data_IF_468737520774
#
_entry.id   IF_468737520774
#
_cell.length_a   1.000
_cell.length_b   1.000
_cell.length_c   1.000
_cell.angle_alpha   90.00
_cell.angle_beta   90.00
_cell.angle_gamma   90.00
#
_symmetry.space_group_name_H-M   'P 1'
#
loop_
_entity.id
_entity.type
_entity.pdbx_description
1 polymer ?
#
# COMPACT_ATOMS: atom_id res chain seq x y z
N UNK A 1 -1.37 29.39 -21.82
CA UNK A 1 -1.35 29.34 -20.78
C UNK A 1 -1.44 27.79 -20.29
N UNK A 2 -0.22 27.41 -20.18
CA UNK A 2 0.09 25.71 -20.03
C UNK A 2 -0.77 25.65 -18.52
N UNK A 3 -2.09 24.81 -19.12
CA UNK A 3 -2.67 24.25 -17.93
C UNK A 3 -2.13 22.57 -17.56
N UNK A 4 -1.42 23.24 -16.60
CA UNK A 4 -1.03 21.91 -15.61
C UNK A 4 -1.98 21.14 -15.57
N UNK A 5 -2.48 19.98 -16.54
CA UNK A 5 -2.82 18.70 -16.84
C UNK A 5 -2.67 17.95 -15.49
N UNK A 6 -3.03 18.50 -14.20
CA UNK A 6 -3.22 17.47 -13.02
C UNK A 6 -3.76 15.64 -13.02
N UNK A 7 -2.92 15.16 -13.48
CA UNK A 7 -3.56 13.96 -14.06
C UNK A 7 -3.83 13.07 -12.96
N UNK A 8 -4.52 13.77 -11.19
CA UNK A 8 -4.62 13.37 -10.78
C UNK A 8 -5.92 13.98 -10.64
N UNK A 9 -7.14 13.94 -11.96
CA UNK A 9 -8.31 14.25 -11.05
C UNK A 9 -8.70 12.85 -10.41
N UNK A 10 -8.82 14.10 -9.38
CA UNK A 10 -9.55 13.31 -8.03
C UNK A 10 -10.67 12.96 -8.10
N UNK A 11 -11.15 11.33 -8.15
CA UNK A 11 -11.90 10.81 -8.28
C UNK A 11 -12.44 10.81 -7.04
N UNK A 12 -13.80 11.88 -6.83
CA UNK A 12 -14.02 12.43 -5.48
C UNK A 12 -14.73 11.36 -4.54
N UNK A 13 -14.33 9.99 -4.26
CA UNK A 13 -14.20 9.58 -3.42
C UNK A 13 -13.83 8.36 -3.13
N UNK A 14 -12.41 7.99 -3.76
CA UNK A 14 -11.75 7.05 -3.85
C UNK A 14 -10.05 7.55 -2.81
N UNK A 15 -10.16 7.11 -1.80
CA UNK A 15 -9.28 7.44 -1.17
C UNK A 15 -7.69 6.50 -1.38
N UNK A 16 -7.08 7.15 -2.01
CA UNK A 16 -5.83 5.64 -2.37
C UNK A 16 -4.11 5.51 -1.30
N UNK A 17 -4.54 7.17 -0.33
CA UNK A 17 -3.83 6.69 0.72
C UNK A 17 -4.08 5.67 1.60
N UNK A 18 -5.64 5.89 1.87
CA UNK A 18 -6.69 5.32 3.00
C UNK A 18 -6.23 3.93 2.43
N UNK A 19 -6.67 3.77 1.60
CA UNK A 19 -6.52 1.85 1.20
C UNK A 19 -5.01 1.44 0.82
N UNK A 20 -4.26 1.95 0.41
CA UNK A 20 -2.76 2.07 0.67
C UNK A 20 -1.92 1.88 2.44
N UNK A 21 -2.80 2.79 3.31
CA UNK A 21 -2.55 2.42 4.87
C UNK A 21 -2.83 1.08 5.55
N UNK A 22 -4.43 0.59 4.67
CA UNK A 22 -5.29 -0.94 5.23
C UNK A 22 -3.97 -1.49 4.82
N UNK A 23 -3.37 -1.53 3.63
CA UNK A 23 -2.50 -2.74 3.10
C UNK A 23 -1.76 -2.92 3.97
N UNK A 24 -0.42 -1.78 4.24
CA UNK A 24 0.06 -1.50 5.16
C UNK A 24 -0.24 -2.46 6.69
N UNK A 25 -1.55 -2.09 7.23
CA UNK A 25 -1.89 -2.70 8.32
C UNK A 25 -1.83 -4.34 8.26
N UNK A 26 -2.58 -4.54 6.82
CA UNK A 26 -2.76 -5.77 7.42
C UNK A 26 -1.68 -6.88 6.58
N UNK A 27 -0.71 -6.27 6.45
CA UNK A 27 0.78 -6.51 5.30
C UNK A 27 1.45 -6.93 7.07
N UNK A 28 1.65 -5.48 7.62
CA UNK A 28 1.88 -6.14 9.76
C UNK A 28 1.03 -6.91 10.30
N UNK A 29 -0.20 -6.91 10.03
CA UNK A 29 -0.83 -8.45 11.05
C UNK A 29 -0.92 -9.13 10.45
N UNK A 30 0.27 -9.37 8.96
CA UNK A 30 0.07 -10.85 8.45
C UNK A 30 1.78 -11.71 9.46
N UNK A 31 2.48 -10.83 9.51
CA UNK A 31 4.16 -10.84 9.98
C UNK A 31 3.63 -11.21 11.62
N UNK A 32 2.79 -10.47 12.20
CA UNK A 32 2.14 -11.06 13.49
C UNK A 32 1.66 -12.26 13.80
N UNK A 33 1.10 -12.75 12.79
CA UNK A 33 0.32 -13.76 12.77
C UNK A 33 2.09 -15.12 12.20
N UNK A 34 2.27 -14.54 11.40
CA UNK A 34 3.44 -15.26 10.41
C UNK A 34 4.65 -14.97 10.58
N UNK A 35 5.73 -14.63 11.56
CA UNK A 35 6.93 -13.91 11.45
C UNK A 35 7.48 -14.55 10.29
N UNK A 36 7.68 -15.36 10.39
CA UNK A 36 8.40 -16.56 8.94
C UNK A 36 7.69 -15.73 7.52
N UNK A 37 6.85 -15.23 7.05
CA UNK A 37 6.37 -14.41 6.35
C UNK A 37 7.46 -13.17 5.94
N UNK A 38 8.18 -12.53 6.97
CA UNK A 38 8.67 -11.32 6.76
C UNK A 38 10.30 -12.16 6.04
N UNK A 39 10.41 -11.97 4.89
CA UNK A 39 11.63 -12.46 3.86
C UNK A 39 12.45 -10.86 4.08
N UNK A 40 13.87 -10.89 3.58
CA UNK A 40 14.92 -9.87 3.40
C UNK A 40 14.14 -8.76 2.60
N UNK A 41 13.24 -9.89 1.12
CA UNK A 41 12.18 -8.39 0.91
C UNK A 41 11.95 -7.55 1.76
N UNK A 42 10.59 -7.96 2.19
CA UNK A 42 9.89 -7.13 3.10
C UNK A 42 10.64 -6.48 4.32
N UNK A 43 11.85 -6.88 4.68
CA UNK A 43 12.56 -6.13 5.82
C UNK A 43 13.15 -4.84 4.89
N UNK A 44 13.31 -4.79 3.59
CA UNK A 44 13.78 -3.93 3.32
C UNK A 44 12.78 -2.62 2.51
N UNK A 45 11.39 -3.24 2.45
CA UNK A 45 10.58 -2.55 1.97
C UNK A 45 10.24 -1.83 3.21
N UNK A 46 10.24 -2.26 4.46
CA UNK A 46 9.85 -1.32 6.10
C UNK A 46 10.67 -0.38 6.19
N UNK A 47 12.25 -0.54 5.27
CA UNK A 47 13.28 0.63 5.31
C UNK A 47 12.65 1.98 4.54
N UNK A 48 11.78 1.47 3.48
CA UNK A 48 11.20 2.78 2.79
C UNK A 48 9.94 3.37 3.50
N UNK A 49 9.12 2.51 3.90
CA UNK A 49 8.01 2.82 4.83
C UNK A 49 8.35 3.77 6.11
N UNK A 50 7.88 5.30 5.90
CA UNK A 50 8.17 5.74 7.18
C UNK A 50 7.26 5.06 8.54
N UNK A 51 7.88 5.06 9.72
CA UNK A 51 7.50 4.06 10.78
C UNK A 51 6.05 5.11 11.28
N UNK A 52 5.86 6.37 10.94
CA UNK A 52 4.77 7.32 11.08
C UNK A 52 4.01 7.08 10.29
N UNK A 53 4.01 6.25 9.23
CA UNK A 53 3.03 6.89 7.75
C UNK A 53 1.85 7.18 7.70
N UNK A 54 1.08 6.52 8.82
CA UNK A 54 -0.31 7.16 9.52
C UNK A 54 -0.58 8.54 9.10
N UNK A 55 0.32 9.13 9.75
CA UNK A 55 0.42 10.57 10.24
C UNK A 55 1.28 11.29 8.73
N UNK A 56 2.13 10.30 8.20
CA UNK A 56 2.56 10.89 6.53
C UNK A 56 1.74 10.75 5.59
N UNK A 57 0.99 10.15 5.56
CA UNK A 57 -0.70 9.62 4.95
C UNK A 57 -1.76 10.86 4.58
N UNK A 58 -1.87 10.99 6.04
CA UNK A 58 -2.72 12.10 6.68
C UNK A 58 -2.72 13.25 5.60
N UNK A 59 -1.57 13.77 5.77
CA UNK A 59 -1.06 14.84 5.16
C UNK A 59 -0.94 14.92 3.08
N UNK A 60 -1.37 14.18 2.49
CA UNK A 60 -1.73 13.85 1.63
C UNK A 60 -0.11 13.95 0.63
N UNK A 61 1.04 13.98 0.85
CA UNK A 61 2.05 14.77 0.74
C UNK A 61 3.58 13.68 0.27
N UNK A 62 3.07 12.24 0.66
CA UNK A 62 3.66 11.09 0.70
C UNK A 62 3.51 10.44 -0.80
N UNK A 63 3.79 11.23 -1.65
CA UNK A 63 3.39 10.39 -2.96
C UNK A 63 4.63 9.57 -3.02
N UNK A 64 5.53 8.97 -2.40
CA UNK A 64 6.52 8.33 -2.32
C UNK A 64 6.55 6.74 -2.03
N UNK A 65 5.08 7.08 -0.97
CA UNK A 65 4.97 6.01 -0.37
C UNK A 65 3.26 5.16 -0.85
N UNK A 66 2.59 5.50 -1.71
CA UNK A 66 1.67 4.91 -3.11
C UNK A 66 2.56 4.58 -3.54
N UNK A 67 3.57 4.85 -4.51
CA UNK A 67 4.17 4.73 -5.76
C UNK A 67 5.16 3.57 -4.68
N UNK A 68 5.37 3.36 -3.40
CA UNK A 68 6.06 1.94 -2.95
C UNK A 68 5.24 0.73 -3.23
N UNK A 69 4.04 0.70 -2.38
CA UNK A 69 2.84 0.31 -2.78
C UNK A 69 2.53 -0.65 -3.85
N UNK A 70 2.76 0.61 -4.66
CA UNK A 70 1.64 0.57 -6.32
C UNK A 70 3.10 -0.38 -6.88
N UNK A 71 4.34 -0.28 -6.65
CA UNK A 71 5.05 -0.83 -7.43
C UNK A 71 5.72 -2.37 -6.83
N UNK A 72 5.03 -2.78 -5.16
CA UNK A 72 4.94 -4.12 -4.92
C UNK A 72 3.79 -4.86 -4.79
N UNK A 73 3.26 -4.17 -5.61
CA UNK A 73 0.96 -4.92 -5.56
C UNK A 73 1.55 -5.93 -5.88
N UNK A 74 2.40 -6.73 -7.02
CA UNK A 74 2.30 -8.05 -7.38
C UNK A 74 2.36 -8.81 -6.07
N UNK A 75 3.76 -8.66 -5.47
CA UNK A 75 4.51 -9.00 -4.67
C UNK A 75 3.78 -9.55 -3.59
N UNK A 76 2.78 -8.02 -2.51
CA UNK A 76 1.93 -8.00 -1.50
C UNK A 76 0.78 -9.37 -1.82
N UNK A 77 0.42 -9.28 -3.09
CA UNK A 77 -0.94 -10.14 -3.78
C UNK A 77 -0.26 -11.60 -3.33
N UNK A 78 0.95 -11.73 -3.87
CA UNK A 78 1.48 -12.95 -3.97
C UNK A 78 1.54 -13.48 -2.24
N UNK A 79 2.15 -12.36 -1.63
CA UNK A 79 2.48 -12.65 -0.14
C UNK A 79 0.98 -12.94 0.68
N UNK A 80 -0.25 -12.66 0.75
CA UNK A 80 -1.39 -12.37 1.00
C UNK A 80 -1.69 -14.01 0.54
N UNK A 81 -1.95 -14.39 -0.73
CA UNK A 81 -2.51 -15.54 -1.39
C UNK A 81 -1.86 -16.70 -0.70
N UNK A 82 -0.11 -16.65 -0.42
CA UNK A 82 0.61 -17.56 -0.26
C UNK A 82 0.68 -17.97 1.17
N UNK A 83 -0.21 -17.01 2.15
CA UNK A 83 -0.85 -17.28 3.19
C UNK A 83 -2.53 -17.36 3.76
N UNK A 84 -3.22 -17.99 2.52
CA UNK A 84 -4.28 -17.39 2.59
C UNK A 84 -5.03 -16.56 3.44
N UNK A 85 -4.41 -14.98 3.23
CA UNK A 85 -4.87 -13.85 4.06
C UNK A 85 -5.98 -12.89 3.51
N UNK A 86 -7.06 -13.58 3.42
CA UNK A 86 -8.57 -12.92 2.74
C UNK A 86 -8.44 -11.46 2.77
N UNK A 87 -8.49 -11.07 3.91
CA UNK A 87 -8.24 -9.57 4.47
C UNK A 87 -7.14 -8.56 4.06
N UNK A 88 -5.82 -9.26 3.44
CA UNK A 88 -5.04 -8.24 2.35
C UNK A 88 -5.35 -8.55 1.02
N UNK A 89 -5.97 -9.80 0.20
CA UNK A 89 -6.34 -9.75 -0.71
C UNK A 89 -7.30 -9.03 -1.56
N UNK A 90 -8.36 -9.02 -0.47
CA UNK A 90 -9.42 -8.07 -0.91
C UNK A 90 -9.00 -6.37 -0.78
N UNK A 91 -8.41 -5.90 0.11
CA UNK A 91 -7.78 -5.03 -0.11
C UNK A 91 -6.68 -4.54 -0.98
N UNK A 92 -6.08 -5.43 -1.43
CA UNK A 92 -5.11 -5.71 -2.39
C UNK A 92 -5.74 -5.58 -3.92
N UNK A 93 -6.97 -6.06 -3.96
CA UNK A 93 -8.09 -5.92 -5.41
C UNK A 93 -8.30 -4.50 -5.33
N UNK A 94 -8.48 -4.38 -4.14
CA UNK A 94 -9.43 -2.72 -4.27
C UNK A 94 -8.33 -1.55 -4.20
N UNK A 95 -6.78 -2.44 -3.95
CA UNK A 95 -5.96 -1.07 -4.04
C UNK A 95 -5.28 -0.75 -5.68
N UNK A 96 -4.86 -1.92 -6.28
CA UNK A 96 -4.60 -2.36 -7.46
C UNK A 96 -5.89 -1.54 -8.63
N UNK A 97 -7.37 -1.81 -8.17
CA UNK A 97 -8.16 -0.76 -9.17
C UNK A 97 -8.45 0.03 -9.06
N UNK A 98 -8.79 0.55 -7.65
CA UNK A 98 -8.69 2.30 -7.39
C UNK A 98 -7.42 3.27 -7.61
N UNK A 99 -6.50 2.27 -7.75
CA UNK A 99 -5.12 3.15 -6.94
C UNK A 99 -3.98 3.15 -7.82
N UNK A 100 -3.21 1.78 -8.32
CA UNK A 100 -3.04 1.46 -9.15
C UNK A 100 -3.44 0.87 -11.14
#
# INVERSE_FOLDING_TARGET
MDEIRDRYVSFHNIDCYENATQVLDAMYELFELYPEAKDGLWIRFETLIPKDYKAIFAKHDSKDILYHICSHVFYLSALFETYAFEKGIELMEKAEMECC
#
